data_IF_269585588296
#
_entry.id   IF_269585588296
#
_cell.length_a   1.000
_cell.length_b   1.000
_cell.length_c   1.000
_cell.angle_alpha   90.00
_cell.angle_beta   90.00
_cell.angle_gamma   90.00
#
_symmetry.space_group_name_H-M   'P 1'
#
loop_
_entity.id
_entity.type
_entity.pdbx_description
1 polymer ?
#
# COMPACT_ATOMS: atom_id res chain seq x y z
N UNK A 1 -16.42 -2.59 6.02
CA UNK A 1 -16.51 -4.16 7.06
C UNK A 1 -17.47 -3.56 8.44
N UNK A 2 -16.58 -2.83 9.19
CA UNK A 2 -17.58 -2.48 10.66
C UNK A 2 -18.81 -2.46 10.88
N UNK A 3 -19.38 -1.57 9.69
CA UNK A 3 -20.57 -1.59 9.40
C UNK A 3 -21.65 -2.65 9.32
N UNK A 4 -21.21 -3.59 8.39
CA UNK A 4 -21.93 -4.76 8.69
C UNK A 4 -21.81 -5.83 9.31
N UNK A 5 -20.99 -5.74 10.05
CA UNK A 5 -20.98 -6.92 11.28
C UNK A 5 -21.71 -5.53 12.58
N UNK A 6 -21.65 -4.77 12.92
CA UNK A 6 -22.13 -3.63 13.84
C UNK A 6 -21.28 -3.81 15.06
N UNK A 7 -19.85 -3.14 14.04
CA UNK A 7 -18.67 -3.54 15.07
C UNK A 7 -18.24 -1.70 15.14
N UNK A 8 -17.70 -0.90 16.27
CA UNK A 8 -17.53 -0.11 16.58
C UNK A 8 -16.31 0.16 15.68
N UNK A 9 -15.98 0.80 14.93
CA UNK A 9 -14.18 0.92 14.37
C UNK A 9 -13.42 1.37 15.27
N UNK A 10 -13.91 2.56 15.57
CA UNK A 10 -13.36 3.76 16.91
C UNK A 10 -12.64 2.69 17.74
N UNK A 11 -13.81 1.76 18.44
CA UNK A 11 -13.23 0.78 19.71
C UNK A 11 -12.13 -0.33 19.14
N UNK A 12 -12.86 -0.58 17.73
CA UNK A 12 -11.54 -1.69 17.39
C UNK A 12 -10.20 -0.91 17.42
N UNK A 13 -10.02 -0.01 16.41
CA UNK A 13 -8.58 0.64 16.42
C UNK A 13 -8.08 1.16 17.58
N UNK A 14 -9.00 1.54 18.48
CA UNK A 14 -8.48 1.83 19.95
C UNK A 14 -7.72 0.59 20.60
N UNK A 15 -8.29 -0.71 20.58
CA UNK A 15 -8.04 -2.16 21.11
C UNK A 15 -6.57 -2.35 20.08
N UNK A 16 -6.53 -2.13 18.48
CA UNK A 16 -5.10 -2.48 18.25
C UNK A 16 -4.51 -1.94 18.32
N UNK A 17 -4.39 -0.18 18.53
CA UNK A 17 -3.48 0.24 19.44
C UNK A 17 -2.73 0.19 20.33
N UNK A 18 -3.69 -0.54 21.19
CA UNK A 18 -3.26 -1.24 22.39
C UNK A 18 -1.96 -2.45 22.77
N UNK A 19 -2.41 -3.14 21.67
CA UNK A 19 -1.90 -4.29 21.42
C UNK A 19 -0.31 -4.54 21.53
N UNK A 20 0.73 -3.46 20.91
CA UNK A 20 1.60 -4.02 20.99
C UNK A 20 2.53 -3.24 22.44
N UNK A 21 1.89 -2.20 23.29
CA UNK A 21 2.29 -2.10 24.36
C UNK A 21 1.48 -3.31 25.32
N UNK A 22 0.64 -4.03 25.60
CA UNK A 22 -0.30 -5.10 26.07
C UNK A 22 0.50 -6.38 26.21
N UNK A 23 1.36 -6.64 24.68
CA UNK A 23 1.87 -7.83 24.62
C UNK A 23 3.48 -7.69 25.26
N UNK A 24 3.76 -6.84 25.12
CA UNK A 24 4.99 -5.83 26.03
C UNK A 24 5.07 -6.48 27.51
N UNK A 25 4.29 -6.06 27.89
CA UNK A 25 3.78 -5.86 29.30
C UNK A 25 3.59 -7.52 29.98
N UNK A 26 2.58 -7.67 29.21
CA UNK A 26 2.06 -9.30 29.21
C UNK A 26 2.62 -10.20 28.74
N UNK A 27 4.01 -10.35 27.93
CA UNK A 27 4.46 -11.71 27.45
C UNK A 27 5.65 -11.41 27.16
N UNK A 28 6.11 -9.75 27.27
CA UNK A 28 7.68 -9.74 26.71
C UNK A 28 8.19 -9.88 25.24
N UNK A 29 6.95 -9.59 24.52
CA UNK A 29 6.17 -9.62 22.96
C UNK A 29 6.69 -8.28 22.43
N UNK A 30 7.73 -8.52 21.48
CA UNK A 30 7.73 -6.88 20.37
C UNK A 30 6.88 -7.29 19.43
N UNK A 31 6.08 -6.58 19.19
CA UNK A 31 5.15 -6.34 18.24
C UNK A 31 4.79 -5.23 17.08
N UNK A 32 4.57 -5.75 15.82
CA UNK A 32 4.78 -4.99 15.05
C UNK A 32 3.33 -3.81 15.05
N UNK A 33 3.31 -2.78 14.71
CA UNK A 33 2.75 -1.83 15.04
C UNK A 33 1.53 -1.78 14.11
N UNK A 34 2.33 -1.84 12.63
CA UNK A 34 1.37 -1.42 11.54
C UNK A 34 1.13 -2.49 11.13
N UNK A 35 1.11 -3.88 11.53
CA UNK A 35 0.74 -5.44 10.79
C UNK A 35 -0.64 -6.13 12.06
N UNK A 36 -0.22 -5.65 12.86
CA UNK A 36 -1.09 -5.91 14.38
C UNK A 36 -2.45 -6.32 14.31
N UNK A 37 -2.69 -5.39 13.60
CA UNK A 37 -4.06 -5.05 13.01
C UNK A 37 -4.70 -6.37 12.15
N UNK A 38 -4.16 -6.90 11.74
CA UNK A 38 -4.26 -8.72 10.60
C UNK A 38 -4.46 -9.47 11.60
N UNK A 39 -3.94 -9.27 12.94
CA UNK A 39 -4.32 -10.20 13.96
C UNK A 39 -5.44 -10.37 14.48
N UNK A 40 -5.84 -8.70 14.70
CA UNK A 40 -7.25 -8.69 15.44
C UNK A 40 -8.60 -8.47 14.12
N UNK A 41 -8.07 -8.38 13.35
CA UNK A 41 -9.21 -9.23 12.44
C UNK A 41 -9.21 -10.48 11.97
N UNK A 42 -8.29 -11.31 12.05
CA UNK A 42 -8.21 -13.32 12.32
C UNK A 42 -9.00 -13.35 13.20
N UNK A 43 -8.68 -13.29 14.56
CA UNK A 43 -9.27 -12.95 15.97
C UNK A 43 -10.70 -12.59 15.80
N UNK A 44 -11.61 -11.75 15.31
CA UNK A 44 -12.55 -11.70 14.97
C UNK A 44 -13.61 -11.96 13.82
N UNK A 45 -12.99 -12.77 13.11
CA UNK A 45 -13.24 -13.65 12.15
C UNK A 45 -13.17 -15.42 13.03
N UNK A 46 -12.21 -15.33 13.73
CA UNK A 46 -12.62 -16.88 14.69
C UNK A 46 -13.38 -16.78 15.54
N UNK A 47 -13.50 -15.82 16.41
CA UNK A 47 -14.89 -15.69 17.61
C UNK A 47 -16.14 -15.24 17.10
N UNK A 48 -16.34 -15.30 15.54
CA UNK A 48 -17.23 -14.92 15.06
C UNK A 48 -18.58 -13.16 15.32
N UNK A 49 -17.43 -12.55 15.42
CA UNK A 49 -17.30 -11.24 15.22
C UNK A 49 -17.84 -10.51 13.64
N UNK A 50 -16.89 -10.83 13.41
CA UNK A 50 -16.96 -10.99 11.58
C UNK A 50 -17.11 -11.96 11.05
N UNK A 51 -18.31 -12.91 11.24
CA UNK A 51 -18.82 -14.39 10.64
C UNK A 51 -18.49 -14.55 9.03
N UNK A 52 -18.50 -14.97 8.83
CA UNK A 52 -17.98 -15.51 7.13
C UNK A 52 -17.31 -14.38 6.34
N UNK A 53 -16.05 -13.56 7.70
CA UNK A 53 -15.48 -13.14 6.69
C UNK A 53 -13.75 -13.40 5.52
N UNK A 54 -13.91 -13.36 4.65
CA UNK A 54 -13.06 -14.01 3.72
C UNK A 54 -12.77 -12.90 2.73
N UNK A 55 -11.57 -13.72 2.17
CA UNK A 55 -10.94 -13.15 0.69
C UNK A 55 -12.06 -12.32 -0.37
N UNK A 56 -13.01 -13.19 -0.56
CA UNK A 56 -14.42 -12.54 -1.45
C UNK A 56 -15.05 -11.88 -1.11
N UNK A 57 -15.43 -11.39 0.61
CA UNK A 57 -15.61 -10.41 0.86
C UNK A 57 -15.04 -9.64 1.25
N UNK A 58 -14.04 -9.42 1.43
CA UNK A 58 -12.48 -8.24 1.63
C UNK A 58 -12.57 -7.28 0.05
N UNK A 59 -12.82 -8.66 -1.04
CA UNK A 59 -12.87 -8.19 -2.41
C UNK A 59 -14.19 -7.28 -2.74
N UNK A 60 -15.54 -7.59 -2.24
CA UNK A 60 -16.62 -7.27 -2.21
C UNK A 60 -16.33 -5.32 -1.67
N UNK A 61 -15.90 -5.45 -0.68
CA UNK A 61 -16.08 -4.12 -0.04
C UNK A 61 -14.69 -3.24 -0.89
N UNK A 62 -14.33 -3.51 -1.39
CA UNK A 62 -12.94 -2.71 -2.33
C UNK A 62 -13.80 -2.00 -3.74
N UNK A 63 -14.88 -2.60 -3.95
CA UNK A 63 -16.26 -2.05 -4.62
C UNK A 63 -16.91 -0.76 -4.02
N UNK A 64 -16.32 -0.92 -2.65
CA UNK A 64 -17.42 0.42 -2.45
C UNK A 64 -16.08 1.23 -1.29
N UNK A 65 -15.05 1.57 -1.96
CA UNK A 65 -13.69 2.34 -1.34
C UNK A 65 -14.42 3.96 -2.38
N UNK A 66 -14.31 4.62 -1.52
CA UNK A 66 -14.54 5.87 -1.76
C UNK A 66 -12.82 6.71 -2.05
N UNK A 67 -13.04 7.50 -2.86
CA UNK A 67 -11.45 7.92 -3.49
C UNK A 67 -11.29 9.34 -3.04
N UNK A 68 -9.94 9.80 -2.92
CA UNK A 68 -9.91 11.67 -3.19
C UNK A 68 -10.06 11.66 -4.60
N UNK A 69 -10.99 12.86 -4.85
CA UNK A 69 -10.93 14.13 -5.78
C UNK A 69 -9.82 13.38 -6.77
N UNK A 70 -10.01 13.19 -8.19
CA UNK A 70 -8.92 12.99 -8.86
C UNK A 70 -8.52 11.48 -9.10
N UNK A 71 -8.82 10.48 -8.16
CA UNK A 71 -8.63 9.13 -8.43
C UNK A 71 -9.98 8.70 -8.92
N UNK A 72 -10.14 7.87 -10.10
CA UNK A 72 -8.94 6.99 -10.61
C UNK A 72 -8.60 8.04 -12.01
N UNK A 73 -8.82 9.13 -12.28
CA UNK A 73 -8.50 10.27 -13.38
C UNK A 73 -7.01 10.37 -13.17
N UNK A 74 -6.42 10.38 -12.20
CA UNK A 74 -4.57 10.76 -12.55
C UNK A 74 -4.00 9.25 -13.56
N UNK A 75 -4.50 8.51 -13.37
CA UNK A 75 -3.94 7.41 -14.01
C UNK A 75 -4.10 7.27 -15.70
N UNK A 76 -5.46 7.89 -16.04
CA UNK A 76 -5.60 8.07 -17.36
C UNK A 76 -4.55 9.13 -18.00
N UNK A 77 -4.73 10.92 -17.32
CA UNK A 77 -4.06 11.45 -17.42
C UNK A 77 -2.49 11.38 -17.72
N UNK A 78 -2.21 10.68 -16.47
CA UNK A 78 -0.34 10.57 -16.65
C UNK A 78 -0.06 9.29 -18.13
N UNK A 79 -1.02 8.38 -18.39
CA UNK A 79 -0.68 7.92 -19.43
C UNK A 79 -1.06 9.00 -21.00
N UNK A 80 -1.78 9.62 -20.63
CA UNK A 80 -1.98 10.31 -22.04
C UNK A 80 -1.22 11.81 -21.90
N UNK A 81 -0.20 11.76 -21.18
CA UNK A 81 0.12 13.11 -21.45
C UNK A 81 1.48 12.35 -22.20
N UNK A 82 2.17 11.12 -22.29
CA UNK A 82 2.97 10.50 -23.12
C UNK A 82 2.39 10.22 -24.50
N UNK A 83 1.27 10.12 -25.08
CA UNK A 83 0.59 9.48 -26.03
C UNK A 83 0.96 10.20 -27.46
N UNK A 84 1.26 11.76 -27.21
CA UNK A 84 1.11 12.53 -28.80
C UNK A 84 3.03 13.29 -28.48
N UNK A 85 3.99 12.07 -27.58
CA UNK A 85 5.24 13.60 -27.08
C UNK A 85 5.81 11.95 -28.40
N UNK A 86 6.76 12.69 -28.98
CA UNK A 86 7.85 12.17 -30.48
C UNK A 86 8.94 11.11 -29.76
N UNK A 87 9.36 12.03 -28.51
CA UNK A 87 10.46 11.38 -28.11
C UNK A 87 9.66 10.04 -27.03
N UNK A 88 8.76 9.88 -26.33
CA UNK A 88 8.09 8.92 -26.02
C UNK A 88 7.72 7.54 -26.91
N UNK A 89 7.42 8.06 -27.91
CA UNK A 89 6.57 7.35 -28.89
C UNK A 89 8.27 6.50 -29.67
N UNK A 90 9.23 6.86 -29.78
CA UNK A 90 10.88 6.73 -30.23
C UNK A 90 11.17 5.86 -29.50
N UNK A 91 11.42 6.11 -28.39
CA UNK A 91 12.21 5.45 -27.07
C UNK A 91 10.89 4.43 -26.72
N UNK A 92 9.80 4.27 -27.24
CA UNK A 92 8.48 3.10 -26.30
C UNK A 92 8.31 3.45 -25.08
N UNK A 93 8.47 5.14 -24.75
CA UNK A 93 8.67 5.19 -23.08
C UNK A 93 6.91 5.22 -22.44
N UNK A 94 7.08 4.76 -21.22
CA UNK A 94 5.64 4.47 -20.93
C UNK A 94 5.11 4.95 -19.40
N UNK A 95 4.23 5.12 -19.21
CA UNK A 95 3.55 5.16 -17.68
C UNK A 95 3.23 4.02 -17.19
N UNK A 96 3.24 3.24 -16.09
CA UNK A 96 3.02 2.27 -15.09
C UNK A 96 2.85 2.91 -13.65
N UNK A 97 1.72 2.10 -13.69
CA UNK A 97 1.25 2.45 -11.87
C UNK A 97 1.13 1.14 -11.03
N UNK A 98 1.52 1.41 -10.20
CA UNK A 98 1.90 0.33 -8.71
C UNK A 98 1.03 0.79 -7.85
N UNK A 99 0.66 0.23 -6.54
CA UNK A 99 -0.01 0.76 -5.43
C UNK A 99 0.95 -0.35 -4.38
N UNK A 100 1.08 0.28 -3.23
CA UNK A 100 2.00 -0.20 -2.22
C UNK A 100 0.95 0.36 -0.89
N UNK A 101 0.38 -0.74 -0.23
CA UNK A 101 -0.30 -0.39 0.93
C UNK A 101 0.15 -1.24 2.29
N UNK A 102 0.09 -0.90 3.25
CA UNK A 102 -0.41 -1.62 4.32
C UNK A 102 -1.98 -2.08 4.66
N UNK A 103 -2.75 -2.01 3.75
CA UNK A 103 -4.37 -2.37 3.77
C UNK A 103 -4.01 -3.62 3.41
N UNK A 104 -5.26 -4.47 3.24
CA UNK A 104 -5.59 -5.84 2.31
C UNK A 104 -5.99 -5.64 1.14
N UNK A 105 -4.92 -6.51 0.81
CA UNK A 105 -4.64 -6.56 -1.08
C UNK A 105 -5.74 -6.82 -1.60
N UNK A 106 -6.74 -7.91 -1.04
CA UNK A 106 -8.30 -8.40 -1.49
C UNK A 106 -9.20 -7.10 -1.39
N UNK A 107 -8.71 -5.91 -0.53
CA UNK A 107 -10.10 -4.82 -0.83
C UNK A 107 -9.25 -4.11 -2.13
N UNK A 108 -8.03 -3.69 -2.11
CA UNK A 108 -7.88 -3.12 -3.55
C UNK A 108 -8.17 -3.81 -4.96
N UNK A 109 -7.64 -4.99 -4.66
CA UNK A 109 -8.19 -6.04 -5.98
C UNK A 109 -9.87 -5.97 -6.20
N UNK A 110 -10.42 -5.71 -5.29
CA UNK A 110 -12.06 -5.77 -5.30
C UNK A 110 -12.37 -3.53 -5.93
N UNK A 111 -11.24 -2.92 -6.00
CA UNK A 111 -11.71 -1.70 -6.26
C UNK A 111 -11.63 -1.59 -7.88
N UNK A 112 -11.81 -0.75 -8.41
CA UNK A 112 -11.83 -0.45 -9.93
C UNK A 112 -10.35 0.31 -10.32
N UNK A 113 -9.57 0.21 -9.63
CA UNK A 113 -8.11 0.98 -9.68
C UNK A 113 -7.60 -0.43 -10.40
N UNK A 114 -7.63 -1.05 -10.30
CA UNK A 114 -6.83 -2.79 -10.79
C UNK A 114 -6.85 -2.71 -12.58
N UNK A 115 -8.09 -1.65 -12.98
CA UNK A 115 -8.25 -1.43 -14.60
C UNK A 115 -6.75 -0.33 -14.97
N UNK A 116 -6.19 0.20 -14.28
CA UNK A 116 -5.54 1.13 -14.31
C UNK A 116 -4.25 0.81 -13.78
N UNK A 117 -3.81 -0.14 -13.16
CA UNK A 117 -2.71 -0.57 -12.23
C UNK A 117 -2.30 -1.99 -12.44
N UNK A 118 -0.76 -1.63 -12.90
CA UNK A 118 0.24 -3.02 -13.41
C UNK A 118 0.07 -4.33 -12.23
N UNK A 119 0.29 -3.96 -11.18
CA UNK A 119 0.30 -4.66 -9.28
C UNK A 119 -0.06 -3.83 -8.74
N UNK A 120 0.01 -4.43 -7.59
CA UNK A 120 0.14 -4.05 -6.25
C UNK A 120 0.75 -4.88 -5.13
N UNK A 121 1.06 -4.42 -4.21
CA UNK A 121 1.57 -5.19 -2.93
C UNK A 121 0.54 -4.51 -1.62
N UNK A 122 0.43 -5.35 -0.94
CA UNK A 122 -0.72 -5.19 -0.14
C UNK A 122 -0.70 -6.29 1.20
N UNK A 123 -1.45 -6.61 2.54
CA UNK A 123 -1.11 -7.43 3.04
C UNK A 123 -2.32 -8.40 2.92
N UNK A 124 -2.10 -9.93 2.94
CA UNK A 124 -2.56 -10.72 2.07
C UNK A 124 -2.68 -11.87 3.24
N UNK A 125 -3.97 -12.46 3.17
CA UNK A 125 -4.21 -13.51 4.38
C UNK A 125 -4.83 -14.68 3.90
N UNK A 126 -4.64 -15.63 4.22
CA UNK A 126 -5.10 -17.51 4.14
C UNK A 126 -6.14 -17.39 4.15
N UNK A 127 -7.28 -18.12 4.07
CA UNK A 127 -8.59 -18.55 4.67
C UNK A 127 -8.06 -20.06 5.11
N UNK A 128 -9.31 -20.67 5.69
CA UNK A 128 -9.44 -21.56 6.27
C UNK A 128 -9.63 -22.96 4.84
N UNK A 129 -9.76 -24.02 5.32
CA UNK A 129 -9.68 -25.02 4.23
C UNK A 129 -11.49 -24.90 4.08
N UNK A 130 -12.09 -24.55 4.08
CA UNK A 130 -13.95 -24.66 3.67
C UNK A 130 -13.59 -23.13 3.11
N UNK A 131 -12.62 -21.97 3.16
CA UNK A 131 -12.72 -20.81 2.77
C UNK A 131 -13.94 -20.32 2.84
N UNK A 132 -14.36 -20.15 4.31
CA UNK A 132 -15.23 -19.26 4.91
C UNK A 132 -14.82 -18.11 5.57
N UNK A 133 -13.58 -18.37 6.23
CA UNK A 133 -12.85 -17.20 6.83
C UNK A 133 -11.49 -17.41 7.17
N UNK A 134 -11.21 -15.66 6.78
CA UNK A 134 -9.64 -15.35 7.05
C UNK A 134 -9.29 -16.55 8.13
N UNK A 135 -8.11 -16.60 8.30
CA UNK A 135 -7.70 -18.01 9.35
C UNK A 135 -5.81 -17.12 9.63
N UNK A 136 -4.88 -16.82 8.60
CA UNK A 136 -4.07 -16.67 8.66
C UNK A 136 -3.40 -15.77 7.95
N UNK A 137 -1.95 -15.38 8.36
CA UNK A 137 -1.36 -13.58 7.55
C UNK A 137 -0.39 -14.96 6.46
N UNK A 138 -1.23 -14.11 5.05
CA UNK A 138 -0.07 -14.81 4.39
C UNK A 138 1.15 -14.25 3.67
N UNK A 139 0.84 -13.02 3.91
CA UNK A 139 1.86 -11.49 3.56
C UNK A 139 1.89 -10.67 3.75
N UNK A 140 2.76 -9.12 4.65
CA UNK A 140 2.74 -8.26 5.26
C UNK A 140 3.20 -7.17 4.36
N UNK A 141 2.50 -6.07 4.58
CA UNK A 141 3.42 -4.73 4.05
C UNK A 141 3.37 -3.54 4.75
N UNK A 142 4.98 -3.50 5.85
CA UNK A 142 4.88 -2.55 6.91
C UNK A 142 5.70 -1.09 6.56
N UNK A 143 6.01 -0.49 6.96
CA UNK A 143 6.75 0.81 6.67
C UNK A 143 8.05 0.73 6.22
N UNK A 144 8.88 -0.70 6.72
CA UNK A 144 10.21 -0.76 6.15
C UNK A 144 9.86 -1.96 4.75
N UNK A 145 8.85 -2.65 4.65
CA UNK A 145 8.24 -3.58 3.42
C UNK A 145 7.93 -2.85 2.71
N UNK A 146 7.22 -1.54 2.34
CA UNK A 146 7.25 -0.98 1.19
C UNK A 146 8.52 -0.31 0.64
N UNK A 147 9.32 -0.19 1.25
CA UNK A 147 10.53 0.28 0.32
C UNK A 147 11.19 -1.13 -0.20
N UNK A 148 11.03 -2.31 0.04
CA UNK A 148 10.88 -3.69 -0.39
C UNK A 148 10.22 -3.60 -1.98
N UNK A 149 9.11 -3.59 -1.63
CA UNK A 149 8.26 -3.68 -2.95
C UNK A 149 8.69 -2.71 -3.80
N UNK A 150 9.03 -1.14 -3.36
CA UNK A 150 9.63 -0.12 -4.66
C UNK A 150 11.03 -1.29 -5.20
N UNK A 151 11.79 -1.85 -4.77
CA UNK A 151 12.71 -2.39 -4.96
C UNK A 151 12.33 -3.63 -6.07
N UNK A 152 11.57 -4.12 -5.54
CA UNK A 152 10.58 -5.41 -6.65
C UNK A 152 10.14 -4.87 -7.83
N UNK A 153 9.97 -3.25 -8.14
CA UNK A 153 9.30 -2.78 -9.27
C UNK A 153 10.73 -2.30 -9.78
N UNK A 154 11.54 -1.77 -9.01
CA UNK A 154 12.64 -1.58 -9.72
C UNK A 154 13.19 -2.80 -10.92
N UNK A 155 13.39 -3.86 -10.37
CA UNK A 155 13.91 -5.11 -10.63
C UNK A 155 12.71 -5.44 -11.46
N UNK A 156 11.53 -5.51 -11.47
CA UNK A 156 10.67 -6.16 -12.48
C UNK A 156 10.09 -7.13 -11.61
N UNK A 157 10.35 -7.83 -10.62
CA UNK A 157 9.39 -8.55 -10.04
C UNK A 157 7.83 -8.75 -10.50
N UNK A 158 7.38 -10.24 -10.59
CA UNK A 158 6.11 -10.47 -11.20
C UNK A 158 5.78 -9.93 -12.65
N UNK A 159 6.74 -9.08 -13.33
CA UNK A 159 6.59 -8.51 -15.01
C UNK A 159 7.91 -9.75 -15.81
N UNK A 160 9.05 -10.10 -15.32
CA UNK A 160 9.74 -10.52 -15.56
C UNK A 160 9.93 -12.25 -14.79
N UNK A 161 10.16 -13.27 -15.83
CA UNK A 161 9.96 -14.53 -15.02
C UNK A 161 11.30 -14.90 -14.67
N UNK A 162 10.70 -15.56 -13.43
CA UNK A 162 12.30 -16.29 -12.28
C UNK A 162 13.04 -14.76 -11.64
N UNK A 163 12.66 -13.69 -11.56
CA UNK A 163 13.26 -12.18 -10.84
C UNK A 163 12.57 -11.84 -9.40
N UNK A 164 13.71 -12.11 -8.90
CA UNK A 164 13.31 -12.29 -6.96
C UNK A 164 13.83 -10.43 -6.93
N UNK A 165 13.32 -10.08 -5.40
CA UNK A 165 14.25 -8.83 -5.11
C UNK A 165 15.52 -9.40 -4.78
N UNK A 166 15.83 -10.36 -4.35
CA UNK A 166 17.24 -10.70 -4.33
C UNK A 166 17.98 -11.14 -5.66
N UNK A 167 17.51 -10.95 -6.71
CA UNK A 167 18.23 -11.10 -8.01
C UNK A 167 19.51 -10.18 -8.30
N UNK A 168 20.15 -10.53 -8.42
CA UNK A 168 21.68 -9.63 -9.42
C UNK A 168 21.11 -9.09 -10.59
N UNK A 169 20.59 -8.06 -10.72
CA UNK A 169 20.69 -7.43 -11.97
C UNK A 169 21.52 -6.46 -12.52
N UNK A 170 22.46 -6.18 -13.76
CA UNK A 170 22.77 -5.01 -13.76
C UNK A 170 21.51 -3.81 -14.22
N UNK A 171 22.75 -2.65 -14.07
CA UNK A 171 21.82 -1.40 -13.90
C UNK A 171 20.99 -1.21 -15.02
N UNK A 172 21.39 -1.54 -16.34
CA UNK A 172 20.66 -1.48 -17.48
C UNK A 172 19.64 -2.39 -18.16
N UNK A 173 19.79 -3.67 -16.90
CA UNK A 173 18.43 -4.64 -17.29
C UNK A 173 17.15 -4.42 -15.99
N UNK A 174 17.71 -2.90 -15.39
CA UNK A 174 16.23 -3.21 -14.60
C UNK A 174 15.11 -2.31 -15.08
N UNK A 175 13.78 -2.82 -14.38
CA UNK A 175 12.81 -2.56 -15.45
C UNK A 175 12.29 -1.07 -15.29
N UNK A 176 12.69 -0.24 -14.08
CA UNK A 176 12.29 0.99 -14.11
C UNK A 176 13.74 1.54 -12.97
N UNK A 177 14.15 2.54 -13.28
CA UNK A 177 15.28 3.25 -12.89
C UNK A 177 14.21 4.35 -11.35
N UNK A 178 15.49 4.49 -10.43
CA UNK A 178 14.60 5.02 -9.50
C UNK A 178 14.14 6.76 -9.93
N UNK A 179 15.10 6.80 -10.79
CA UNK A 179 15.21 8.53 -10.93
C UNK A 179 14.05 8.43 -12.14
N UNK A 180 13.33 7.46 -12.55
CA UNK A 180 12.32 7.60 -13.13
C UNK A 180 10.81 7.03 -12.48
N UNK A 181 10.70 7.16 -11.07
CA UNK A 181 9.98 6.92 -9.91
C UNK A 181 8.77 8.10 -9.78
N UNK A 182 7.99 7.98 -9.50
CA UNK A 182 7.39 9.07 -8.48
C UNK A 182 6.59 8.34 -7.62
N UNK A 183 6.95 8.71 -6.06
CA UNK A 183 6.36 8.11 -4.90
C UNK A 183 5.02 8.70 -4.32
N UNK A 184 4.00 8.67 -4.43
CA UNK A 184 2.96 9.46 -3.65
C UNK A 184 2.36 8.88 -2.45
N UNK A 185 2.37 9.54 -1.46
CA UNK A 185 1.45 9.06 0.04
C UNK A 185 1.17 9.72 0.67
N UNK A 186 0.50 9.35 1.92
CA UNK A 186 -0.51 10.44 2.73
C UNK A 186 0.52 10.62 3.94
N UNK A 187 1.38 9.94 4.27
CA UNK A 187 1.75 9.82 5.73
C UNK A 187 2.93 9.41 6.13
N UNK A 188 3.21 9.32 6.94
CA UNK A 188 4.20 8.62 8.07
C UNK A 188 4.79 7.47 8.27
N UNK A 189 3.86 6.63 7.82
CA UNK A 189 4.31 5.06 7.34
C UNK A 189 5.20 4.83 6.07
N UNK A 190 4.91 6.05 5.10
CA UNK A 190 5.82 6.08 3.95
C UNK A 190 7.07 6.86 3.77
N UNK A 191 7.72 7.47 5.12
CA UNK A 191 8.82 7.94 5.36
C UNK A 191 10.09 7.23 4.83
N UNK A 192 9.92 6.43 4.93
CA UNK A 192 11.40 5.05 4.78
C UNK A 192 11.26 5.03 2.70
N UNK A 193 10.09 4.96 2.64
CA UNK A 193 10.01 4.73 1.04
C UNK A 193 10.04 6.10 0.40
N UNK A 194 9.37 7.11 0.86
CA UNK A 194 10.26 8.74 0.22
C UNK A 194 11.62 8.92 0.47
N UNK A 195 12.23 8.71 1.45
CA UNK A 195 13.89 8.24 1.63
C UNK A 195 14.12 7.79 0.60
N UNK A 196 13.77 6.38 0.60
CA UNK A 196 14.90 5.84 -0.78
C UNK A 196 14.36 6.47 -2.06
N UNK A 197 13.45 6.73 -2.42
CA UNK A 197 12.87 7.14 -3.83
C UNK A 197 13.67 8.00 -4.33
N UNK A 198 13.41 9.32 -3.48
CA UNK A 198 14.39 11.00 -3.23
C UNK A 198 15.71 10.49 -3.50
N UNK A 199 16.65 9.80 -2.18
CA UNK A 199 18.25 9.57 -2.19
C UNK A 199 18.32 8.97 -3.53
N UNK A 200 17.80 8.61 -4.33
CA UNK A 200 17.50 8.01 -5.83
C UNK A 200 17.32 8.85 -6.59
N UNK A 201 16.91 9.95 -6.60
CA UNK A 201 16.86 10.80 -7.63
C UNK A 201 15.23 10.73 -8.34
N UNK A 202 14.30 9.49 -7.71
CA UNK A 202 13.33 10.06 -7.93
C UNK A 202 12.68 10.83 -7.24
N UNK A 203 11.30 11.05 -7.96
CA UNK A 203 10.20 12.25 -6.99
C UNK A 203 9.38 12.18 -6.01
N UNK A 204 8.66 12.42 -5.09
CA UNK A 204 8.32 12.22 -3.84
C UNK A 204 7.19 13.37 -3.29
N UNK A 205 6.04 13.12 -3.34
CA UNK A 205 4.46 14.15 -3.53
C UNK A 205 3.88 13.45 -2.42
N UNK A 206 3.94 14.39 -1.30
CA UNK A 206 2.92 14.20 -0.17
C UNK A 206 1.64 14.46 -0.41
N UNK A 207 0.32 13.89 -0.21
CA UNK A 207 -0.91 14.29 -0.24
C UNK A 207 -1.56 14.34 1.08
N UNK A 208 -2.61 14.93 1.43
CA UNK A 208 -3.42 15.21 2.35
C UNK A 208 -5.44 15.59 1.68
N UNK A 209 -6.12 15.64 3.10
CA UNK A 209 -7.52 15.85 2.33
C UNK A 209 -7.61 17.46 2.51
N UNK A 210 -7.89 18.10 1.57
CA UNK A 210 -8.21 19.59 1.46
C UNK A 210 -9.28 20.04 2.81
N UNK A 211 -8.30 20.99 3.73
CA UNK A 211 -8.92 21.41 4.95
C UNK A 211 -8.45 20.20 6.11
N UNK A 212 -7.96 19.48 5.90
CA UNK A 212 -7.26 18.80 7.21
C UNK A 212 -6.15 19.69 7.43
N UNK A 213 -6.04 20.64 8.73
CA UNK A 213 -4.86 21.42 9.27
C UNK A 213 -3.99 20.58 9.95
N UNK A 214 -4.23 19.54 10.07
CA UNK A 214 -3.71 18.70 10.89
C UNK A 214 -2.67 17.91 10.02
N UNK A 215 -3.08 17.18 8.86
CA UNK A 215 -2.50 16.40 8.01
C UNK A 215 -1.86 17.17 6.86
N UNK A 216 -2.01 18.90 6.85
CA UNK A 216 -1.43 19.75 6.33
C UNK A 216 -0.07 20.18 7.16
N UNK A 217 -0.46 20.42 8.33
CA UNK A 217 1.08 20.80 8.85
C UNK A 217 1.96 18.93 9.39
N UNK A 218 1.25 17.98 8.83
CA UNK A 218 2.10 16.70 8.89
C UNK A 218 3.03 16.77 7.92
N UNK A 219 2.35 17.13 6.33
CA UNK A 219 2.97 16.94 5.16
C UNK A 219 3.85 18.19 5.03
N UNK A 220 3.52 19.29 5.73
CA UNK A 220 4.46 20.44 5.69
C UNK A 220 6.04 20.19 6.41
N UNK A 221 5.57 19.21 7.92
CA UNK A 221 7.10 19.13 8.26
C UNK A 221 7.76 18.09 7.80
N UNK A 222 7.06 17.50 6.63
CA UNK A 222 8.30 15.83 5.80
C UNK A 222 8.74 16.87 4.81
N UNK A 223 8.43 17.76 4.39
CA UNK A 223 9.26 18.75 3.27
C UNK A 223 9.99 19.21 4.50
N UNK A 224 9.90 20.16 5.20
CA UNK A 224 10.81 20.68 6.13
C UNK A 224 12.07 19.99 6.34
N UNK A 225 11.42 18.63 6.78
CA UNK A 225 12.64 18.10 7.41
C UNK A 225 13.31 16.92 5.80
N UNK A 226 13.41 17.93 4.76
CA UNK A 226 13.40 17.35 3.49
C UNK A 226 13.41 15.95 3.17
N UNK A 227 11.75 14.96 3.51
CA UNK A 227 11.50 13.62 3.20
C UNK A 227 10.60 13.88 1.74
N UNK A 228 10.10 14.61 1.46
CA UNK A 228 9.68 14.91 0.42
C UNK A 228 10.33 16.22 -0.34
N UNK A 229 9.65 16.02 -1.70
CA UNK A 229 9.97 17.69 -2.55
C UNK A 229 8.80 17.91 -2.58
N UNK A 230 7.43 17.79 -2.82
CA UNK A 230 6.29 18.33 -2.89
C UNK A 230 5.15 17.97 -1.87
N UNK A 231 4.26 18.74 -1.83
CA UNK A 231 2.96 18.48 -1.77
C UNK A 231 1.71 19.47 -1.67
#
# INVERSE_FOLDING_TARGET
IFEDYNVDAHKFWKEVNALPKKYEAEQCVKVNPDTIYLNQFIKYAKNGTFKDLNNAKLKEYGKRQNFYAGIPEIFKHTKEMLKNDAVCEEYNIKVEHYIVSTGFAEVVRGTELMKYVENIWGCELIEDDDRKCINEIGFTIDNLTKTRAIFEINKGVNKEKDITVNSKLPYELRRVDFKNMIYIADGPSDIPAFSIVKARGGATFAIYPKGDEKAFAQVEKLREDDRIDMF
#
